data_IF_769258476068
#
_entry.id   IF_769258476068
#
_cell.length_a   1.000
_cell.length_b   1.000
_cell.length_c   1.000
_cell.angle_alpha   90.00
_cell.angle_beta   90.00
_cell.angle_gamma   90.00
#
_symmetry.space_group_name_H-M   'P 1'
#
loop_
_entity.id
_entity.type
_entity.pdbx_description
1 polymer ?
#
# COMPACT_ATOMS: atom_id res chain seq x y z
N UNK A 1 0.85 -9.94 -7.56
CA UNK A 1 2.15 -9.90 -6.48
C UNK A 1 3.74 -10.31 -7.07
N UNK A 2 4.61 -9.16 -6.51
CA UNK A 2 5.49 -8.98 -7.62
C UNK A 2 6.33 -10.53 -7.09
N UNK A 3 6.26 -10.87 -5.54
CA UNK A 3 7.02 -11.61 -5.07
C UNK A 3 5.72 -12.31 -4.42
N UNK A 4 5.70 -13.67 -4.54
CA UNK A 4 4.73 -14.34 -3.44
C UNK A 4 5.45 -14.64 -2.06
N UNK A 5 4.98 -14.71 -0.84
CA UNK A 5 5.41 -15.02 0.40
C UNK A 5 4.97 -16.51 0.35
N UNK A 6 5.51 -16.88 1.34
CA UNK A 6 5.37 -18.13 2.09
C UNK A 6 4.50 -18.76 3.67
N UNK A 7 4.96 -17.65 4.50
CA UNK A 7 4.40 -17.25 5.48
C UNK A 7 3.21 -17.20 5.73
N UNK A 8 2.87 -17.01 7.15
CA UNK A 8 1.04 -16.74 7.47
C UNK A 8 0.71 -15.84 6.75
N UNK A 9 -0.59 -16.05 6.36
CA UNK A 9 -1.66 -15.32 5.75
C UNK A 9 -2.22 -13.93 5.99
N UNK A 10 -2.00 -13.13 5.68
CA UNK A 10 -2.55 -11.37 5.88
C UNK A 10 -4.62 -11.89 6.00
N UNK A 11 -5.08 -11.42 7.00
CA UNK A 11 -6.19 -11.81 6.90
C UNK A 11 -7.26 -10.55 8.10
N UNK A 12 -8.04 -10.29 7.92
CA UNK A 12 -8.78 -8.79 8.33
C UNK A 12 -8.83 -8.94 10.06
N UNK A 13 -8.54 -8.23 10.78
CA UNK A 13 -8.51 -8.33 12.08
C UNK A 13 -7.33 -8.53 12.49
N UNK A 14 -6.69 -9.03 11.70
CA UNK A 14 -4.86 -9.31 12.21
C UNK A 14 -4.23 -7.74 12.40
N UNK A 15 -3.21 -7.97 13.14
CA UNK A 15 -1.98 -6.85 13.15
C UNK A 15 -1.08 -7.30 12.23
N UNK A 16 -0.91 -6.17 11.46
CA UNK A 16 0.37 -6.51 10.07
C UNK A 16 0.91 -5.88 10.16
N UNK A 17 2.32 -5.98 9.70
CA UNK A 17 3.50 -4.92 9.87
C UNK A 17 3.91 -4.67 8.41
N UNK A 18 4.22 -4.21 7.52
CA UNK A 18 4.52 -3.56 6.50
C UNK A 18 5.66 -3.13 5.66
N UNK A 19 6.79 -3.07 5.47
CA UNK A 19 7.26 -1.93 4.59
C UNK A 19 7.19 -1.44 3.26
N UNK A 20 6.90 -0.24 3.11
CA UNK A 20 6.57 0.01 1.79
C UNK A 20 7.37 1.25 1.55
N UNK A 21 7.17 1.47 0.09
CA UNK A 21 8.08 2.65 -0.44
C UNK A 21 6.14 3.31 -1.45
N UNK A 22 5.81 4.48 -1.35
CA UNK A 22 5.13 5.26 -2.30
C UNK A 22 5.32 5.74 -3.12
N UNK A 23 4.53 6.32 -4.31
CA UNK A 23 5.06 7.17 -5.55
C UNK A 23 3.52 7.94 -5.91
N UNK A 24 3.99 8.91 -6.78
CA UNK A 24 2.71 9.03 -7.33
C UNK A 24 2.74 8.43 -9.24
N UNK A 25 1.47 8.10 -9.19
CA UNK A 25 1.36 7.51 -10.59
C UNK A 25 1.59 8.30 -12.21
N UNK A 26 2.71 7.83 -12.56
CA UNK A 26 2.79 8.79 -13.97
C UNK A 26 3.06 8.07 -15.21
N UNK A 27 2.20 8.14 -16.18
CA UNK A 27 2.36 7.40 -17.58
C UNK A 27 3.88 7.51 -18.01
N UNK A 28 4.41 8.53 -17.85
CA UNK A 28 5.56 8.84 -18.51
C UNK A 28 6.86 8.10 -17.36
N UNK A 29 6.34 7.65 -16.65
CA UNK A 29 8.11 7.36 -15.84
C UNK A 29 7.63 5.57 -15.28
N UNK A 30 9.26 5.37 -15.20
CA UNK A 30 9.18 3.56 -15.68
C UNK A 30 8.20 3.17 -14.19
N UNK A 31 8.03 1.78 -14.53
CA UNK A 31 7.26 1.20 -13.70
C UNK A 31 5.61 2.12 -13.08
N UNK A 32 5.76 3.03 -13.81
CA UNK A 32 4.40 3.99 -13.37
C UNK A 32 4.63 4.64 -11.98
N UNK A 33 5.95 4.59 -12.07
CA UNK A 33 6.15 5.66 -9.96
C UNK A 33 6.85 7.33 -10.90
N UNK A 34 5.91 7.90 -10.34
CA UNK A 34 6.64 9.67 -10.54
C UNK A 34 7.46 9.48 -9.41
N UNK A 35 7.43 10.67 -8.58
CA UNK A 35 7.69 11.44 -7.82
C UNK A 35 7.70 10.30 -6.37
N UNK A 36 8.29 10.03 -5.33
CA UNK A 36 8.47 9.44 -4.50
C UNK A 36 7.77 10.57 -3.43
N UNK A 37 6.81 9.95 -2.58
CA UNK A 37 6.22 10.95 -1.88
C UNK A 37 6.40 9.94 0.24
N UNK A 38 6.59 9.23 -0.30
CA UNK A 38 6.82 8.11 1.51
C UNK A 38 7.48 7.10 1.68
N UNK A 39 7.73 6.13 2.66
CA UNK A 39 8.37 5.51 2.67
C UNK A 39 8.64 4.55 4.48
N UNK A 40 8.50 3.42 4.61
CA UNK A 40 8.89 3.27 6.15
C UNK A 40 8.38 1.45 5.96
N UNK A 41 8.39 1.66 7.44
CA UNK A 41 7.42 -0.01 8.34
C UNK A 41 6.10 0.55 9.06
N UNK A 42 5.24 0.47 8.81
CA UNK A 42 3.74 0.61 9.34
C UNK A 42 3.46 -0.72 9.81
N UNK A 43 2.62 -0.68 11.19
CA UNK A 43 1.67 -1.65 11.71
C UNK A 43 0.51 -1.45 11.82
N UNK A 44 -0.60 -1.99 11.79
CA UNK A 44 -1.95 -1.68 11.85
C UNK A 44 -2.96 -3.11 11.66
N UNK A 45 -4.37 -2.49 12.15
CA UNK A 45 -5.01 -3.81 11.78
C UNK A 45 -6.20 -4.13 10.31
N UNK A 46 -5.48 -4.44 9.86
CA UNK A 46 -6.04 -4.93 8.25
C UNK A 46 -7.34 -5.13 8.82
N UNK A 47 -8.15 -4.28 7.86
CA UNK A 47 -9.42 -4.11 7.34
C UNK A 47 -10.25 -3.23 8.70
N UNK A 48 -9.16 -2.61 9.35
CA UNK A 48 -9.79 -1.71 10.69
C UNK A 48 -10.10 -0.46 10.20
N UNK A 49 -9.73 0.26 9.23
CA UNK A 49 -10.09 0.99 8.57
C UNK A 49 -8.76 2.48 8.90
N UNK A 50 -7.55 2.02 9.55
CA UNK A 50 -6.74 2.69 9.91
C UNK A 50 -5.43 2.75 9.15
N UNK A 51 -5.56 2.76 7.56
CA UNK A 51 -5.13 2.73 6.48
C UNK A 51 -6.20 3.23 5.22
N UNK A 52 -5.66 3.86 4.30
CA UNK A 52 -6.26 3.65 3.07
C UNK A 52 -6.90 2.58 2.83
N UNK A 53 -8.16 2.56 1.77
CA UNK A 53 -8.83 1.43 1.45
C UNK A 53 -8.16 1.13 0.93
N UNK A 54 -7.60 1.20 -0.21
CA UNK A 54 -6.44 0.25 -0.92
C UNK A 54 -5.41 -0.59 -0.75
N UNK A 55 -5.39 0.30 0.77
CA UNK A 55 -4.25 -1.12 1.53
C UNK A 55 -4.89 -2.19 2.05
N UNK A 56 -5.73 -1.66 2.67
CA UNK A 56 -6.91 -2.63 3.86
C UNK A 56 -7.10 -4.15 2.43
N UNK A 57 -7.67 -3.80 1.20
CA UNK A 57 -8.18 -4.27 0.19
C UNK A 57 -6.87 -4.95 -0.60
N UNK A 58 -5.56 -4.22 -0.98
CA UNK A 58 -4.64 -4.77 -1.37
C UNK A 58 -3.54 -5.79 -0.77
N UNK A 59 -3.93 -5.40 0.72
CA UNK A 59 -2.91 -6.40 1.70
C UNK A 59 -3.51 -7.54 1.82
N UNK A 60 -4.33 -7.48 1.92
CA UNK A 60 -5.19 -8.61 2.06
C UNK A 60 -5.16 -9.84 1.79
N UNK A 61 -4.70 -10.80 2.00
CA UNK A 61 -4.16 -12.57 1.27
C UNK A 61 -2.92 -12.47 1.04
N UNK A 62 -2.69 -11.45 1.17
CA UNK A 62 -0.46 -11.54 1.00
C UNK A 62 -0.13 -12.49 1.93
N UNK A 63 1.22 -12.99 2.11
CA UNK A 63 1.81 -13.83 3.22
C UNK A 63 3.11 -13.21 3.15
N UNK A 64 3.44 -13.44 4.67
CA UNK A 64 4.71 -13.25 5.29
C UNK A 64 6.02 -13.34 4.11
N UNK A 65 6.83 -12.37 3.67
CA UNK A 65 7.53 -12.58 2.87
C UNK A 65 7.32 -12.20 1.09
N UNK A 66 6.25 -11.97 1.46
CA UNK A 66 5.48 -11.57 -0.07
C UNK A 66 5.50 -10.02 -0.21
N UNK A 67 5.58 -10.04 -1.67
CA UNK A 67 6.00 -8.58 -1.98
C UNK A 67 5.03 -8.20 -3.09
N UNK A 68 4.18 -7.14 -2.70
CA UNK A 68 3.27 -6.38 -3.85
C UNK A 68 3.14 -5.15 -4.66
N UNK A 69 2.77 -5.12 -5.51
CA UNK A 69 2.31 -3.62 -6.30
C UNK A 69 0.87 -3.38 -5.61
N UNK A 70 0.49 -2.19 -5.36
CA UNK A 70 -0.72 -1.58 -5.41
C UNK A 70 -0.91 -0.69 -6.41
N UNK A 71 -1.42 -0.48 -7.40
CA UNK A 71 -1.74 0.88 -7.97
C UNK A 71 -3.38 1.38 -7.68
N UNK A 72 -3.44 2.28 -6.42
CA UNK A 72 -4.72 2.80 -6.11
C UNK A 72 -5.10 4.05 -6.84
N UNK A 73 -6.59 3.77 -6.91
CA UNK A 73 -7.04 5.06 -7.37
C UNK A 73 -7.69 5.74 -6.36
N UNK A 74 -7.60 7.19 -6.53
CA UNK A 74 -8.01 8.05 -5.65
C UNK A 74 -9.35 8.16 -4.90
N UNK A 75 -10.28 7.16 -4.98
CA UNK A 75 -11.59 6.56 -3.87
C UNK A 75 -11.50 5.80 -3.52
N UNK A 76 -9.86 5.00 -3.45
CA UNK A 76 -9.32 4.26 -2.59
C UNK A 76 -8.41 4.70 -1.49
N UNK A 77 -7.81 5.72 -1.50
CA UNK A 77 -7.03 6.29 -1.03
C UNK A 77 -7.51 7.96 -0.68
N UNK A 78 -6.71 9.07 -1.21
CA UNK A 78 -7.15 10.45 -0.64
C UNK A 78 -8.57 11.22 -1.00
N UNK A 79 -8.94 10.96 -2.27
CA UNK A 79 -9.98 11.25 -3.44
C UNK A 79 -9.75 12.86 -3.30
N UNK A 80 -10.55 13.55 -3.28
CA UNK A 80 -10.41 15.18 -3.96
C UNK A 80 -9.52 16.22 -2.71
N UNK A 81 -9.18 15.16 -1.77
CA UNK A 81 -9.20 15.95 -0.14
C UNK A 81 -7.07 15.55 -0.19
N UNK A 82 -6.45 16.49 -0.43
CA UNK A 82 -4.75 16.67 -0.42
C UNK A 82 -5.15 16.09 0.95
N UNK A 83 -3.98 14.67 1.40
CA UNK A 83 -3.59 14.95 2.62
C UNK A 83 -1.87 16.10 2.98
N UNK A 84 -1.26 16.21 2.11
CA UNK A 84 -0.35 16.61 2.07
C UNK A 84 0.53 16.15 1.75
N UNK A 85 2.30 16.12 2.29
CA UNK A 85 3.13 15.40 1.57
C UNK A 85 2.98 14.96 0.74
N UNK A 86 3.34 15.88 -0.32
CA UNK A 86 3.85 15.83 -1.95
C UNK A 86 2.53 14.89 -2.59
N UNK A 87 0.99 14.57 -2.12
CA UNK A 87 0.14 13.77 -3.09
C UNK A 87 -0.89 14.93 -3.07
N UNK A 88 -1.21 15.37 -4.50
CA UNK A 88 -2.17 16.25 -4.96
C UNK A 88 -3.65 15.38 -4.63
N UNK A 89 -4.71 16.56 -4.53
CA UNK A 89 -6.19 15.75 -4.68
C UNK A 89 -6.68 15.20 -6.24
N UNK A 90 -7.16 13.96 -6.21
CA UNK A 90 -7.45 13.34 -7.17
C UNK A 90 -6.47 12.67 -7.97
N UNK A 91 -4.90 12.39 -6.69
CA UNK A 91 -3.92 11.38 -6.94
C UNK A 91 -4.12 9.74 -7.18
N UNK A 92 -3.85 9.11 -8.38
CA UNK A 92 -3.71 7.84 -8.11
C UNK A 92 -2.02 7.53 -7.64
N UNK A 93 -2.11 6.56 -6.55
CA UNK A 93 -0.82 6.14 -6.11
C UNK A 93 -0.04 5.12 -6.37
N UNK A 94 1.28 4.73 -6.40
CA UNK A 94 1.70 3.32 -6.56
C UNK A 94 2.21 2.92 -5.17
N UNK A 95 2.09 1.84 -4.65
CA UNK A 95 2.98 1.03 -3.16
C UNK A 95 3.72 -0.05 -3.94
N UNK A 96 4.84 -0.10 -3.59
CA UNK A 96 5.12 -1.55 -3.25
C UNK A 96 5.13 -1.65 -2.07
N UNK A 97 5.02 -3.30 -1.45
CA UNK A 97 4.80 -3.27 -0.45
C UNK A 97 5.26 -4.75 0.33
N UNK A 98 5.65 -4.62 1.20
CA UNK A 98 6.41 -6.33 2.03
C UNK A 98 5.64 -6.21 2.97
N UNK A 99 5.27 -8.01 3.06
CA UNK A 99 5.15 -8.14 4.63
C UNK A 99 5.99 -8.51 5.62
N UNK A 100 6.18 -8.51 6.12
CA UNK A 100 6.77 -8.53 7.27
C UNK A 100 6.48 -9.51 8.54
N UNK A 101 5.34 -9.06 8.94
CA UNK A 101 4.49 -9.77 10.30
C UNK A 101 3.24 -9.85 10.11
N UNK A 102 2.55 -11.17 11.00
CA UNK A 102 1.67 -11.02 11.03
C UNK A 102 0.96 -11.57 12.41
N UNK A 103 0.38 -10.93 13.44
CA UNK A 103 -0.06 -11.11 14.45
C UNK A 103 -1.59 -11.18 14.90
#
# INVERSE_FOLDING_TARGET
DIRAGTGTEATNGRTVSVAYVGWLYSNSAAENKGNRFDGGTISFVLGGGQVIRGWDQGILGMRIGGQRRLVIPPELAYGSTSPGAGIPPNATLVFDVELQAVR
#
